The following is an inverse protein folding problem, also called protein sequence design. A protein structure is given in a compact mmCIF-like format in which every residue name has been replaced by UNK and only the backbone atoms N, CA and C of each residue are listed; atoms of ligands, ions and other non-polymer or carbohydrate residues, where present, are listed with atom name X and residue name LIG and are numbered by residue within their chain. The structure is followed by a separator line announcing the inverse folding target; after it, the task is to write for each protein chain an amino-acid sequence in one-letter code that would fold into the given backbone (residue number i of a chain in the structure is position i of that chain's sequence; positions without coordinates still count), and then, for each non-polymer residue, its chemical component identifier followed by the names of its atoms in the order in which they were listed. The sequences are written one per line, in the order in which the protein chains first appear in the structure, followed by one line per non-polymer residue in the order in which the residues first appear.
data_IF_369630570249
#
_entry.id   IF_369630570249
#
_cell.length_a   1.000
_cell.length_b   1.000
_cell.length_c   1.000
_cell.angle_alpha   90.00
_cell.angle_beta   90.00
_cell.angle_gamma   90.00
#
_symmetry.space_group_name_H-M   'P 1'
#
loop_
_entity.id
_entity.type
_entity.pdbx_description
1 polymer ?
#
# COMPACT_ATOMS: atom_id res chain seq x y z
N UNK A 1 -38.07 -31.73 -50.91
CA UNK A 1 -38.91 -32.39 -50.65
C UNK A 1 -39.19 -31.48 -49.52
N UNK A 2 -40.30 -29.91 -49.63
CA UNK A 2 -42.00 -30.14 -49.45
C UNK A 2 -42.43 -31.08 -48.95
N UNK A 3 -43.18 -30.92 -48.20
CA UNK A 3 -44.86 -30.58 -47.96
C UNK A 3 -44.83 -29.77 -46.05
N UNK A 4 -45.29 -28.56 -45.78
CA UNK A 4 -46.79 -28.33 -46.16
C UNK A 4 -47.90 -28.82 -45.52
N UNK A 5 -49.03 -28.48 -44.59
CA UNK A 5 -49.53 -27.03 -44.68
C UNK A 5 -50.56 -27.31 -43.09
N UNK A 6 -50.70 -25.99 -42.75
CA UNK A 6 -51.80 -25.31 -42.77
C UNK A 6 -52.65 -25.67 -41.60
N UNK A 7 -53.71 -25.39 -40.40
CA UNK A 7 -54.63 -23.87 -40.98
C UNK A 7 -55.13 -23.23 -39.68
N UNK A 8 -54.91 -21.98 -39.49
CA UNK A 8 -56.10 -20.95 -39.69
C UNK A 8 -57.16 -20.98 -38.66
N UNK A 9 -57.28 -19.95 -37.94
CA UNK A 9 -58.14 -18.42 -38.38
C UNK A 9 -59.09 -17.77 -37.39
N UNK A 10 -59.07 -16.13 -36.87
CA UNK A 10 -59.76 -15.17 -37.44
C UNK A 10 -59.61 -14.10 -37.00
N UNK A 11 -59.65 -12.94 -37.98
CA UNK A 11 -60.36 -12.08 -38.16
C UNK A 11 -59.87 -10.71 -37.62
N UNK A 12 -59.25 -9.71 -37.84
CA UNK A 12 -59.77 -8.70 -38.71
C UNK A 12 -60.61 -7.08 -37.65
N UNK A 13 -59.62 -6.34 -38.08
CA UNK A 13 -60.36 -4.55 -38.51
C UNK A 13 -59.25 -3.46 -37.80
N UNK A 14 -59.10 -3.45 -39.65
CA UNK A 14 -58.71 -1.51 -39.17
C UNK A 14 -59.60 -0.55 -39.65
N UNK A 15 -59.39 0.48 -38.50
CA UNK A 15 -60.19 1.75 -38.99
C UNK A 15 -59.18 3.06 -38.69
N UNK A 16 -59.14 3.72 -39.72
CA UNK A 16 -58.44 5.06 -39.66
C UNK A 16 -59.08 6.61 -39.29
N UNK A 17 -58.75 7.45 -38.77
CA UNK A 17 -59.29 8.74 -37.93
C UNK A 17 -58.43 9.61 -37.73
N UNK A 18 -57.99 10.85 -38.52
CA UNK A 18 -57.50 12.07 -38.21
C UNK A 18 -58.09 12.82 -37.27
N UNK A 19 -57.45 13.99 -36.25
CA UNK A 19 -57.92 15.64 -36.01
C UNK A 19 -59.46 15.42 -35.70
N UNK A 20 -59.03 16.53 -34.27
CA UNK A 20 -58.44 17.57 -33.86
C UNK A 20 -58.13 18.03 -32.90
N UNK A 21 -57.24 18.99 -32.10
CA UNK A 21 -57.67 19.99 -31.01
C UNK A 21 -58.32 20.49 -30.25
N UNK A 22 -57.73 20.44 -28.86
CA UNK A 22 -57.39 21.86 -28.08
C UNK A 22 -56.38 21.83 -26.85
N UNK A 23 -56.09 23.00 -26.94
CA UNK A 23 -55.13 23.49 -26.20
C UNK A 23 -55.47 24.03 -24.73
N UNK A 24 -54.54 23.00 -23.83
CA UNK A 24 -54.43 22.93 -22.44
C UNK A 24 -53.09 22.79 -21.79
N UNK A 25 -51.99 21.96 -22.59
CA UNK A 25 -51.30 21.24 -21.93
C UNK A 25 -49.83 22.28 -21.97
N UNK A 26 -49.83 23.43 -22.71
CA UNK A 26 -48.66 24.18 -22.63
C UNK A 26 -48.25 25.00 -21.70
N UNK A 27 -49.22 25.42 -20.62
CA UNK A 27 -49.06 26.01 -19.61
C UNK A 27 -48.20 25.65 -18.20
N UNK A 28 -48.57 24.19 -18.24
CA UNK A 28 -48.08 23.54 -16.97
C UNK A 28 -46.34 23.46 -17.17
N UNK A 29 -45.85 22.66 -18.29
CA UNK A 29 -44.48 22.91 -18.49
C UNK A 29 -43.50 24.20 -18.71
N UNK A 30 -44.16 24.96 -18.59
CA UNK A 30 -43.25 26.49 -18.41
C UNK A 30 -43.08 27.10 -16.90
N UNK A 31 -43.68 26.75 -16.47
CA UNK A 31 -43.69 26.96 -15.07
C UNK A 31 -42.49 26.07 -13.96
N UNK A 32 -42.48 24.86 -14.68
CA UNK A 32 -41.92 23.73 -13.95
C UNK A 32 -40.23 24.18 -14.32
N UNK A 33 -39.96 24.95 -15.40
CA UNK A 33 -38.49 24.92 -16.24
C UNK A 33 -38.16 26.56 -15.84
N UNK A 34 -38.58 26.52 -15.60
CA UNK A 34 -38.16 28.30 -15.01
C UNK A 34 -38.16 28.14 -13.40
N UNK A 35 -38.46 27.32 -12.39
CA UNK A 35 -38.43 27.14 -11.15
C UNK A 35 -36.57 25.92 -10.80
N UNK A 36 -36.54 25.21 -12.08
CA UNK A 36 -35.30 24.42 -12.37
C UNK A 36 -33.61 25.36 -12.59
N UNK A 37 -34.22 26.57 -12.98
CA UNK A 37 -32.77 27.28 -13.70
C UNK A 37 -32.50 28.18 -12.35
N UNK A 38 -33.00 28.17 -10.81
CA UNK A 38 -33.05 29.49 -9.70
C UNK A 38 -32.94 28.46 -8.38
N UNK A 39 -32.60 27.24 -8.58
CA UNK A 39 -31.97 26.99 -7.45
C UNK A 39 -30.64 25.42 -7.83
N UNK A 40 -29.83 26.96 -8.83
CA UNK A 40 -28.45 25.70 -8.46
C UNK A 40 -27.73 27.49 -8.32
N UNK A 41 -27.70 27.34 -7.01
CA UNK A 41 -26.54 28.21 -5.44
C UNK A 41 -25.51 26.93 -5.75
N UNK A 42 -24.51 27.64 -6.27
CA UNK A 42 -22.89 27.40 -6.36
C UNK A 42 -23.00 26.05 -5.15
N UNK A 43 -22.44 25.10 -6.43
CA UNK A 43 -21.21 24.37 -5.95
C UNK A 43 -20.15 24.74 -6.05
N UNK A 44 -18.96 25.74 -5.29
CA UNK A 44 -17.89 25.49 -4.87
C UNK A 44 -17.21 24.84 -5.40
N UNK A 45 -16.79 24.56 -6.05
CA UNK A 45 -15.81 23.94 -6.68
C UNK A 45 -14.43 24.43 -5.89
N UNK A 46 -14.49 24.87 -4.72
CA UNK A 46 -12.80 25.67 -4.08
C UNK A 46 -12.08 23.83 -4.71
N UNK A 47 -10.87 24.00 -5.07
CA UNK A 47 -9.67 25.22 -5.80
C UNK A 47 -8.56 24.34 -6.54
N UNK A 48 -8.21 25.24 -7.85
CA UNK A 48 -6.50 24.98 -7.38
C UNK A 48 -5.90 26.49 -6.62
N UNK A 49 -5.00 25.95 -6.29
CA UNK A 49 -4.70 26.62 -4.94
C UNK A 49 -3.62 27.66 -5.95
N UNK A 50 -3.04 28.67 -5.64
CA UNK A 50 -3.05 29.46 -7.14
C UNK A 50 -1.71 30.55 -6.54
N UNK A 51 -0.93 30.27 -5.12
CA UNK A 51 -0.06 31.16 -4.71
C UNK A 51 0.52 30.72 -3.59
N UNK A 52 2.10 31.06 -3.61
CA UNK A 52 3.00 30.63 -2.37
C UNK A 52 3.46 28.98 -2.63
N UNK A 53 4.28 28.70 -1.62
CA UNK A 53 4.88 27.82 -1.10
C UNK A 53 4.90 27.19 0.29
N UNK A 54 4.47 26.31 0.76
CA UNK A 54 5.18 25.49 2.05
C UNK A 54 6.54 25.28 2.09
N UNK A 55 7.13 25.77 2.76
CA UNK A 55 8.55 25.00 3.35
C UNK A 55 8.63 24.57 4.92
N UNK A 56 9.96 24.16 5.02
CA UNK A 56 10.05 23.24 6.46
C UNK A 56 11.45 23.25 6.77
N UNK A 57 11.66 23.52 8.22
CA UNK A 57 13.18 23.42 8.44
C UNK A 57 13.49 21.91 8.34
N UNK A 58 14.97 21.68 8.04
CA UNK A 58 15.14 19.96 7.69
C UNK A 58 15.33 19.55 9.26
N UNK A 59 15.02 17.86 8.72
CA UNK A 59 14.91 17.26 10.00
C UNK A 59 15.38 15.64 9.23
N UNK A 60 15.76 15.15 10.23
CA UNK A 60 16.11 13.77 10.36
C UNK A 60 14.93 12.73 10.48
N UNK A 61 15.24 11.57 10.44
CA UNK A 61 14.23 10.34 10.07
C UNK A 61 13.57 10.07 11.31
N UNK A 62 14.07 10.66 12.47
CA UNK A 62 13.83 10.02 14.01
C UNK A 62 13.21 11.66 14.51
N UNK A 63 13.45 12.66 14.11
CA UNK A 63 12.62 13.81 14.54
C UNK A 63 10.97 13.79 14.62
N UNK A 64 10.63 14.39 15.60
CA UNK A 64 9.68 14.82 16.00
C UNK A 64 8.49 15.93 16.10
N UNK A 65 9.64 16.94 15.86
CA UNK A 65 9.27 18.24 15.37
C UNK A 65 9.50 18.77 14.27
N UNK A 66 9.44 20.30 14.03
CA UNK A 66 9.95 20.99 12.59
C UNK A 66 8.98 21.90 12.52
N UNK A 67 9.78 23.09 11.85
CA UNK A 67 8.43 24.75 11.73
C UNK A 67 8.37 24.93 10.30
N UNK A 68 6.90 24.98 10.26
CA UNK A 68 6.63 25.31 8.70
C UNK A 68 6.62 26.63 8.42
N UNK A 69 6.27 26.81 7.34
CA UNK A 69 6.41 28.22 6.77
C UNK A 69 5.66 28.79 5.56
N UNK A 70 5.12 29.16 5.39
CA UNK A 70 4.40 29.65 3.94
C UNK A 70 4.96 31.19 3.53
N UNK A 71 5.62 30.70 2.33
CA UNK A 71 6.50 31.57 1.24
C UNK A 71 6.10 32.23 0.20
N UNK A 72 6.14 33.33 -0.70
CA UNK A 72 6.21 33.27 -1.96
C UNK A 72 5.06 33.45 -2.39
N UNK A 73 4.15 34.41 -1.09
CA UNK A 73 2.71 35.20 -1.86
C UNK A 73 3.00 36.47 -2.48
N UNK A 74 2.21 36.74 -3.13
CA UNK A 74 1.27 37.70 -3.83
C UNK A 74 0.92 38.75 -2.61
N UNK A 75 -0.11 38.39 -2.45
CA UNK A 75 -0.85 39.13 -1.52
C UNK A 75 -0.37 39.07 -0.27
N UNK A 76 -0.87 40.56 0.34
CA UNK A 76 -0.10 40.67 1.73
C UNK A 76 -1.48 39.77 3.15
N UNK A 77 -1.27 39.02 4.05
CA UNK A 77 -2.54 38.45 4.71
C UNK A 77 -1.85 38.88 6.28
N UNK A 78 -2.67 38.55 7.21
CA UNK A 78 -2.14 38.82 8.99
C UNK A 78 -2.18 37.83 9.71
N UNK A 79 -2.81 36.75 9.08
CA UNK A 79 -2.39 35.44 9.30
C UNK A 79 -2.80 34.35 8.49
N UNK A 80 -1.71 33.22 8.67
CA UNK A 80 -2.26 32.05 7.69
C UNK A 80 -2.89 30.84 8.68
N UNK A 81 -4.15 30.43 8.30
CA UNK A 81 -4.43 28.96 8.58
C UNK A 81 -3.83 27.69 8.37
N UNK A 82 -3.36 26.57 8.74
CA UNK A 82 -2.67 25.63 8.53
C UNK A 82 -3.65 24.63 9.10
N UNK A 83 -4.53 23.51 8.13
CA UNK A 83 -5.18 22.55 7.85
C UNK A 83 -4.57 20.97 8.26
N UNK A 84 -4.23 20.64 9.02
CA UNK A 84 -2.98 19.47 8.95
C UNK A 84 -3.69 18.10 9.22
N UNK A 85 -3.31 17.16 8.56
CA UNK A 85 -4.37 15.62 9.22
C UNK A 85 -2.89 14.84 8.47
N UNK A 86 -2.85 12.94 8.76
CA UNK A 86 -2.18 12.54 8.76
C UNK A 86 -3.11 11.34 7.28
N UNK A 87 -2.34 11.39 5.81
CA UNK A 87 -2.96 10.89 5.26
C UNK A 87 -3.75 9.33 5.45
N UNK A 88 -2.93 8.19 6.49
CA UNK A 88 -3.85 7.16 7.19
C UNK A 88 -4.62 7.08 7.90
N UNK A 89 -5.19 8.35 8.47
CA UNK A 89 -6.02 8.95 9.64
C UNK A 89 -7.14 9.63 8.90
N UNK A 90 -7.18 10.15 7.64
CA UNK A 90 -8.06 10.91 6.45
C UNK A 90 -8.26 12.15 6.86
N UNK A 91 -9.05 12.98 5.65
CA UNK A 91 -9.52 14.68 6.12
C UNK A 91 -10.29 14.66 7.09
N UNK A 92 -11.14 13.89 7.35
CA UNK A 92 -11.98 14.09 8.93
C UNK A 92 -11.12 14.09 10.19
N UNK A 93 -9.42 13.66 10.49
CA UNK A 93 -9.25 13.72 11.49
C UNK A 93 -8.24 15.12 11.76
N UNK A 94 -8.29 16.13 10.53
CA UNK A 94 -7.84 17.79 10.48
C UNK A 94 -8.19 18.08 11.92
N UNK A 95 -6.82 18.87 12.17
CA UNK A 95 -6.22 20.10 13.11
C UNK A 95 -5.88 21.01 12.42
N UNK A 96 -6.20 22.40 12.84
CA UNK A 96 -5.93 23.00 12.36
C UNK A 96 -5.42 24.60 13.45
N UNK A 97 -4.27 24.88 13.00
CA UNK A 97 -3.70 25.87 13.24
C UNK A 97 -3.33 27.25 13.12
N UNK A 98 -3.31 28.32 13.78
CA UNK A 98 -2.82 29.52 12.90
C UNK A 98 -1.70 30.46 13.14
N UNK A 99 -0.58 30.67 12.40
CA UNK A 99 0.20 31.84 12.69
C UNK A 99 0.05 33.41 11.87
N UNK A 100 0.34 34.07 13.41
CA UNK A 100 0.63 35.20 12.40
C UNK A 100 1.81 36.13 12.97
N UNK A 101 2.63 35.44 12.99
CA UNK A 101 3.94 35.45 12.77
C UNK A 101 4.62 36.17 11.10
N UNK A 102 4.10 37.45 10.62
CA UNK A 102 4.44 37.73 9.55
C UNK A 102 5.73 38.01 8.91
N UNK A 103 6.23 38.61 10.04
CA UNK A 103 7.76 38.97 9.49
C UNK A 103 8.57 37.67 9.94
N UNK A 104 8.26 36.40 9.97
CA UNK A 104 8.83 34.85 9.72
C UNK A 104 7.86 34.13 8.66
N UNK A 105 7.58 34.44 7.75
CA UNK A 105 6.84 33.79 6.70
C UNK A 105 5.63 32.80 7.49
N UNK A 106 4.65 33.90 8.23
CA UNK A 106 3.93 33.16 9.03
C UNK A 106 4.44 31.19 9.80
N UNK A 107 5.74 31.55 10.34
CA UNK A 107 6.33 30.32 10.77
C UNK A 107 5.10 29.53 11.77
N UNK A 108 4.93 28.20 12.09
CA UNK A 108 4.16 27.44 12.81
C UNK A 108 5.07 26.32 13.29
N UNK A 109 5.16 26.33 14.60
CA UNK A 109 6.24 25.07 15.44
C UNK A 109 5.03 24.09 15.26
N UNK A 110 5.32 22.89 14.46
CA UNK A 110 4.35 21.51 14.14
C UNK A 110 5.15 20.63 15.15
N UNK A 111 4.35 20.14 16.06
CA UNK A 111 5.36 18.53 16.97
C UNK A 111 4.58 17.91 17.04
N UNK A 112 4.77 16.76 16.52
CA UNK A 112 3.88 15.01 16.43
C UNK A 112 3.00 15.04 17.94
N UNK A 113 3.70 15.66 19.01
CA UNK A 113 2.74 15.18 19.89
C UNK A 113 1.55 15.44 20.09
N UNK A 114 1.05 16.10 19.14
CA UNK A 114 -0.50 17.10 18.66
C UNK A 114 -1.15 15.90 18.01
N UNK A 115 -0.38 15.06 17.31
CA UNK A 115 -0.99 14.37 17.05
C UNK A 115 -0.57 12.91 17.09
N UNK A 116 -0.34 13.06 18.81
CA UNK A 116 -0.20 11.22 19.55
C UNK A 116 1.08 10.60 19.49
N UNK A 117 2.24 11.39 19.13
CA UNK A 117 3.19 11.10 17.92
C UNK A 117 3.38 9.75 17.00
N UNK A 118 2.05 10.04 16.46
CA UNK A 118 1.94 9.56 15.54
C UNK A 118 2.49 9.61 14.38
N UNK A 119 3.40 9.06 13.45
CA UNK A 119 4.39 8.86 12.14
C UNK A 119 3.06 8.83 11.35
N UNK A 120 4.10 9.39 10.09
CA UNK A 120 4.07 9.31 8.55
C UNK A 120 3.67 10.49 7.51
N UNK A 121 3.37 10.48 6.69
CA UNK A 121 2.82 11.36 5.61
C UNK A 121 1.65 12.15 6.07
N UNK A 122 1.66 13.56 6.22
CA UNK A 122 0.65 14.72 6.34
C UNK A 122 0.74 15.15 5.36
N UNK A 123 -0.78 15.61 4.88
CA UNK A 123 -0.94 16.84 4.35
C UNK A 123 -1.50 18.22 5.01
N UNK A 124 -0.76 18.97 4.61
CA UNK A 124 -0.86 20.20 5.12
C UNK A 124 -1.77 21.08 3.70
N UNK A 125 -2.89 22.06 4.21
CA UNK A 125 -3.84 22.79 3.10
C UNK A 125 -3.44 23.95 4.18
N UNK A 126 -3.20 25.38 3.33
CA UNK A 126 -3.13 26.31 3.83
C UNK A 126 -4.43 27.47 3.14
N UNK A 127 -4.57 28.50 4.29
CA UNK A 127 -5.59 29.50 4.39
C UNK A 127 -5.36 30.98 4.88
N UNK A 128 -4.93 31.58 3.97
CA UNK A 128 -4.45 32.87 4.20
C UNK A 128 -5.58 34.45 4.69
N UNK A 129 -5.83 34.62 6.01
CA UNK A 129 -7.13 35.68 5.79
C UNK A 129 -6.27 37.00 5.87
N UNK A 130 -6.94 37.94 4.99
CA UNK A 130 -6.75 39.32 5.11
C UNK A 130 -6.93 40.16 6.04
N UNK A 131 -6.66 41.46 6.32
CA UNK A 131 -6.77 42.39 6.96
C UNK A 131 -8.20 42.88 7.04
N UNK A 132 -9.20 43.11 5.95
CA UNK A 132 -10.90 43.04 6.01
C UNK A 132 -11.60 41.39 6.24
N UNK A 133 -10.80 40.70 7.23
CA UNK A 133 -11.13 38.81 7.13
C UNK A 133 -11.63 37.90 5.97
N UNK A 134 -11.15 38.75 4.86
CA UNK A 134 -11.52 38.55 3.41
C UNK A 134 -10.36 36.73 3.36
N UNK A 135 -10.94 35.61 3.33
CA UNK A 135 -9.75 34.62 2.87
C UNK A 135 -9.57 33.96 1.76
N UNK A 136 -8.77 33.47 1.64
CA UNK A 136 -7.69 32.96 0.04
C UNK A 136 -7.33 32.07 0.53
N UNK A 137 -7.41 31.00 -0.12
CA UNK A 137 -6.92 29.48 -0.26
C UNK A 137 -5.74 29.84 -0.76
N UNK A 138 -4.32 29.17 0.19
CA UNK A 138 -3.33 29.75 -0.55
C UNK A 138 -2.27 28.78 -1.34
N UNK A 139 -1.74 27.74 -0.70
CA UNK A 139 -1.32 26.10 -1.39
C UNK A 139 -1.45 24.67 -0.52
N UNK A 140 -0.96 23.80 -1.49
CA UNK A 140 -1.12 22.79 -0.78
C UNK A 140 0.31 22.06 -0.27
N UNK A 141 0.64 21.13 0.17
CA UNK A 141 1.97 20.93 0.20
C UNK A 141 1.82 19.56 1.30
N UNK A 142 2.76 18.24 1.36
CA UNK A 142 2.84 17.01 1.94
C UNK A 142 4.00 17.27 2.97
N UNK A 143 3.94 16.58 4.15
CA UNK A 143 5.20 16.76 5.17
C UNK A 143 5.41 14.86 5.73
N UNK A 144 6.66 14.56 5.59
CA UNK A 144 6.40 12.84 6.25
C UNK A 144 7.75 12.68 7.20
N UNK A 145 7.45 12.51 8.46
CA UNK A 145 7.45 11.73 9.34
C UNK A 145 8.32 10.13 9.13
N UNK A 146 8.94 9.84 8.59
CA UNK A 146 9.51 8.20 8.88
C UNK A 146 8.75 7.37 9.86
N UNK A 147 8.08 6.28 9.40
CA UNK A 147 7.50 4.88 10.27
C UNK A 147 8.15 4.08 10.46
N UNK A 148 8.36 2.93 11.54
CA UNK A 148 8.90 1.82 11.39
C UNK A 148 8.23 0.93 10.95
N UNK A 149 8.76 -0.05 9.73
CA UNK A 149 7.78 -1.35 9.11
C UNK A 149 8.53 -2.13 9.58
N UNK A 150 7.86 -3.13 10.52
CA UNK A 150 8.48 -4.62 10.51
C UNK A 150 8.12 -5.36 9.30
N UNK A 151 9.58 -6.00 9.51
CA UNK A 151 9.54 -6.68 8.05
C UNK A 151 9.32 -8.19 8.39
N UNK A 152 8.35 -9.31 8.46
CA UNK A 152 8.66 -10.52 9.29
C UNK A 152 9.31 -11.36 8.24
N UNK A 153 9.91 -12.47 9.04
CA UNK A 153 10.47 -13.48 7.71
C UNK A 153 9.84 -14.91 8.47
N UNK A 154 9.06 -15.29 7.56
CA UNK A 154 8.61 -17.04 7.92
C UNK A 154 9.73 -17.55 6.87
N UNK A 155 9.81 -19.46 7.03
CA UNK A 155 10.29 -20.25 6.07
C UNK A 155 9.23 -21.26 5.26
N UNK A 156 8.54 -22.06 6.85
CA UNK A 156 7.82 -23.13 6.28
C UNK A 156 6.50 -23.02 7.47
N UNK A 157 5.20 -23.33 7.04
CA UNK A 157 4.15 -23.22 7.65
C UNK A 157 3.47 -24.69 7.69
N UNK A 158 4.50 -25.33 9.02
CA UNK A 158 4.26 -26.50 9.02
C UNK A 158 4.48 -26.80 10.43
N UNK A 159 3.70 -27.96 11.13
CA UNK A 159 4.64 -28.82 12.41
C UNK A 159 5.86 -29.35 12.24
N UNK A 160 6.76 -28.94 13.14
CA UNK A 160 8.20 -29.74 11.84
C UNK A 160 8.15 -31.06 11.95
N UNK A 161 8.65 -31.71 10.82
CA UNK A 161 8.28 -32.66 10.68
C UNK A 161 9.73 -33.66 10.95
N UNK A 162 10.33 -33.82 11.22
CA UNK A 162 12.24 -34.02 11.29
C UNK A 162 12.83 -32.95 10.49
N UNK A 163 14.49 -33.45 10.42
CA UNK A 163 15.04 -32.81 9.92
C UNK A 163 15.45 -33.04 8.55
N UNK A 164 14.40 -33.42 7.65
CA UNK A 164 15.23 -33.65 6.26
C UNK A 164 15.26 -32.27 5.54
N UNK A 165 13.81 -31.33 5.74
CA UNK A 165 14.34 -30.01 4.56
C UNK A 165 14.40 -28.81 6.03
N UNK A 166 15.57 -28.49 6.19
CA UNK A 166 15.67 -27.30 7.42
C UNK A 166 15.83 -27.48 8.85
N UNK A 167 15.93 -26.70 9.53
CA UNK A 167 15.79 -27.01 10.83
C UNK A 167 14.54 -26.62 11.62
N UNK A 168 14.52 -27.05 12.96
CA UNK A 168 12.95 -26.93 13.54
C UNK A 168 13.28 -25.40 13.93
N UNK A 169 13.84 -24.45 13.95
CA UNK A 169 13.38 -22.81 13.88
C UNK A 169 12.49 -22.33 12.73
N UNK A 170 12.59 -23.21 11.12
CA UNK A 170 12.27 -22.92 10.21
C UNK A 170 10.04 -23.31 10.24
N UNK A 171 10.31 -24.07 10.95
CA UNK A 171 8.69 -24.70 10.85
C UNK A 171 7.92 -24.41 12.34
N UNK A 172 7.09 -23.12 11.89
CA UNK A 172 5.75 -22.02 12.33
C UNK A 172 5.23 -22.84 12.06
N UNK A 173 4.38 -24.06 13.15
CA UNK A 173 3.07 -24.71 13.10
C UNK A 173 1.85 -23.45 12.32
N UNK A 174 0.54 -24.11 11.53
CA UNK A 174 -0.26 -22.92 11.31
C UNK A 174 -1.17 -22.71 12.41
N UNK A 175 -1.41 -23.34 13.25
CA UNK A 175 -1.86 -22.59 14.53
C UNK A 175 -1.65 -21.66 14.81
N UNK A 176 -0.11 -21.70 15.23
CA UNK A 176 0.66 -20.39 15.13
C UNK A 176 1.16 -19.59 14.41
N UNK A 177 0.93 -19.93 13.17
CA UNK A 177 0.59 -18.51 12.40
C UNK A 177 -0.62 -17.87 12.04
N UNK A 178 -1.45 -18.39 12.28
CA UNK A 178 -2.54 -18.29 12.27
C UNK A 178 -3.13 -16.80 13.88
N UNK A 179 -2.73 -17.26 14.63
CA UNK A 179 -2.59 -16.72 15.97
C UNK A 179 -1.84 -15.11 15.38
N UNK A 180 -0.52 -15.23 14.54
CA UNK A 180 0.13 -14.51 14.57
C UNK A 180 -0.85 -13.49 13.39
N UNK A 181 -1.58 -13.55 12.86
CA UNK A 181 -2.08 -12.99 11.56
C UNK A 181 -3.67 -12.33 11.97
N UNK A 182 -4.25 -13.42 12.85
CA UNK A 182 -5.04 -12.63 13.70
C UNK A 182 -4.98 -11.63 14.53
N UNK A 183 -3.75 -11.61 15.36
CA UNK A 183 -3.48 -10.58 16.15
C UNK A 183 -2.92 -9.18 15.13
N UNK A 184 -2.55 -9.45 14.14
CA UNK A 184 -2.42 -7.93 13.12
C UNK A 184 -3.89 -7.97 12.49
N UNK A 185 -4.78 -8.80 12.50
CA UNK A 185 -6.39 -8.11 11.80
C UNK A 185 -6.74 -7.45 12.87
N UNK A 186 -6.71 -7.95 14.43
CA UNK A 186 -7.49 -7.69 15.38
C UNK A 186 -6.81 -6.41 16.08
N UNK A 187 -5.57 -6.15 15.72
CA UNK A 187 -5.03 -4.57 16.00
C UNK A 187 -4.45 -3.72 15.21
N UNK A 188 -5.74 -3.75 13.90
CA UNK A 188 -5.41 -2.55 13.20
C UNK A 188 -4.03 -2.52 12.14
N UNK A 189 -3.04 -3.62 11.57
CA UNK A 189 -2.13 -3.76 11.04
C UNK A 189 -2.49 -3.55 9.69
N UNK A 190 -2.12 -2.95 8.68
CA UNK A 190 -1.64 -2.60 7.34
C UNK A 190 -0.90 -3.49 6.64
N UNK A 191 -1.27 -4.86 6.32
CA UNK A 191 -0.55 -5.91 5.25
C UNK A 191 0.10 -5.06 4.22
N UNK A 192 1.33 -4.98 3.85
CA UNK A 192 2.17 -4.41 2.68
C UNK A 192 2.84 -5.40 1.78
N UNK A 193 3.17 -5.11 0.38
CA UNK A 193 4.15 -5.79 -0.29
C UNK A 193 4.88 -4.96 -1.05
N UNK A 194 6.08 -5.38 -1.81
CA UNK A 194 6.72 -4.45 -2.31
C UNK A 194 5.98 -3.22 -3.32
N UNK A 195 4.83 -3.93 -3.82
CA UNK A 195 4.76 -2.88 -5.02
C UNK A 195 3.57 -1.55 -4.42
N UNK A 196 3.78 -1.97 -3.25
CA UNK A 196 2.99 -0.53 -2.36
C UNK A 196 4.17 -0.55 -1.12
N UNK A 197 5.50 -0.13 -1.19
CA UNK A 197 6.19 0.64 -0.48
C UNK A 197 6.36 1.82 -0.65
N UNK A 198 6.02 2.45 -1.12
CA UNK A 198 5.42 4.21 -0.78
C UNK A 198 4.15 4.43 -0.27
N UNK A 199 3.44 3.01 0.14
CA UNK A 199 2.45 3.60 1.22
C UNK A 199 3.29 2.86 2.35
N UNK A 200 3.81 2.86 2.72
CA UNK A 200 4.80 2.84 3.98
C UNK A 200 4.69 3.68 5.42
N UNK A 201 4.01 4.82 4.73
CA UNK A 201 4.00 6.13 5.73
C UNK A 201 2.64 6.67 5.71
N UNK A 202 1.79 5.90 4.57
CA UNK A 202 0.27 6.30 4.32
C UNK A 202 -0.54 5.65 4.41
N UNK A 203 -0.41 4.53 5.54
CA UNK A 203 -1.27 3.47 6.07
C UNK A 203 -0.69 3.51 7.49
N UNK A 204 -1.87 2.97 8.11
CA UNK A 204 -1.49 2.81 9.84
C UNK A 204 -1.23 1.18 10.08
N UNK A 205 0.06 1.24 10.78
CA UNK A 205 0.86 0.18 11.64
C UNK A 205 1.11 -0.59 9.82
N UNK A 206 1.77 0.05 9.00
CA UNK A 206 2.26 -1.00 8.11
C UNK A 206 3.18 -2.12 8.34
N UNK A 207 2.62 -3.28 7.84
CA UNK A 207 4.04 -4.72 8.36
C UNK A 207 3.83 -5.48 6.34
N UNK A 208 4.80 -5.74 6.76
CA UNK A 208 5.33 -6.73 5.27
C UNK A 208 5.79 -8.00 5.69
N UNK A 209 4.67 -9.35 5.49
CA UNK A 209 4.95 -10.87 5.43
C UNK A 209 5.23 -11.66 4.54
N UNK A 210 6.59 -11.63 5.18
CA UNK A 210 7.38 -12.47 3.88
C UNK A 210 7.74 -14.12 4.28
N UNK A 211 7.92 -14.77 3.55
CA UNK A 211 8.12 -15.96 3.64
C UNK A 211 9.37 -16.57 2.21
N UNK A 212 10.46 -17.56 2.75
CA UNK A 212 11.55 -17.86 1.85
C UNK A 212 11.10 -19.55 1.87
N UNK A 213 12.46 -19.32 0.42
CA UNK A 213 12.42 -20.83 -0.46
C UNK A 213 11.33 -20.76 -0.88
N UNK A 214 10.17 -20.59 -0.74
CA UNK A 214 8.75 -21.19 -2.00
C UNK A 214 8.60 -22.53 -1.63
N UNK A 215 8.23 -22.90 -0.15
CA UNK A 215 7.92 -24.01 0.24
C UNK A 215 6.40 -24.74 -0.15
N UNK A 216 6.14 -25.96 -0.36
CA UNK A 216 5.34 -26.59 -0.41
C UNK A 216 4.19 -26.55 0.62
N UNK A 217 4.84 -26.18 2.10
CA UNK A 217 3.50 -25.95 3.26
C UNK A 217 3.26 -24.49 2.96
N UNK A 218 3.70 -23.14 2.33
CA UNK A 218 3.11 -21.84 2.66
C UNK A 218 2.22 -22.08 1.59
N UNK A 219 1.55 -23.32 1.21
CA UNK A 219 0.07 -23.27 0.75
C UNK A 219 -0.86 -23.05 1.86
N UNK A 220 -0.24 -23.24 3.49
CA UNK A 220 -1.36 -23.17 4.76
C UNK A 220 -0.85 -22.25 5.05
N UNK A 221 -0.22 -20.80 4.65
CA UNK A 221 -0.13 -19.80 5.02
C UNK A 221 -1.42 -19.11 4.03
N UNK A 222 -1.42 -19.54 2.71
CA UNK A 222 -2.86 -18.67 1.92
C UNK A 222 -4.48 -19.47 1.82
N UNK A 223 -4.00 -20.12 2.71
CA UNK A 223 -5.08 -20.94 3.46
C UNK A 223 -5.79 -20.14 4.44
N UNK A 224 -5.02 -19.86 5.40
CA UNK A 224 -5.28 -19.18 6.56
C UNK A 224 -5.36 -17.56 6.15
N UNK A 225 -4.68 -17.04 5.35
CA UNK A 225 -5.04 -15.56 5.06
C UNK A 225 -6.33 -15.09 4.02
N UNK A 226 -6.81 -16.11 3.26
CA UNK A 226 -8.00 -16.99 2.24
C UNK A 226 -8.92 -16.32 3.70
N UNK A 227 -8.93 -17.62 4.74
CA UNK A 227 -9.83 -17.24 6.36
C UNK A 227 -10.01 -16.53 6.56
N UNK A 228 -8.92 -15.71 6.60
CA UNK A 228 -9.01 -14.35 7.74
C UNK A 228 -9.31 -12.88 7.06
N UNK A 229 -9.25 -13.17 5.15
CA UNK A 229 -9.63 -12.21 4.41
C UNK A 229 -11.11 -12.18 4.87
N UNK A 230 -11.58 -10.51 4.60
CA UNK A 230 -13.21 -9.63 4.82
C UNK A 230 -13.26 -8.31 4.58
N UNK A 231 -14.38 -7.89 4.77
CA UNK A 231 -14.42 -6.60 4.27
C UNK A 231 -13.39 -5.50 5.48
N UNK A 232 -13.06 -5.90 6.73
CA UNK A 232 -12.00 -5.17 7.33
C UNK A 232 -10.33 -5.96 7.45
N UNK A 233 -10.18 -6.54 6.77
CA UNK A 233 -9.27 -7.08 6.32
C UNK A 233 -8.57 -7.72 5.37
N UNK A 234 -7.57 -7.05 4.46
CA UNK A 234 -6.85 -7.90 3.20
C UNK A 234 -5.64 -7.86 2.98
N UNK A 235 -5.84 -9.24 3.54
CA UNK A 235 -4.35 -9.21 4.29
C UNK A 235 -3.45 -9.61 2.33
N UNK A 236 -1.63 -9.40 3.00
CA UNK A 236 -0.61 -9.49 1.98
C UNK A 236 0.00 -10.12 2.29
N UNK A 237 1.08 -11.00 1.79
CA UNK A 237 2.25 -11.52 2.07
C UNK A 237 3.78 -11.85 0.38
N UNK A 238 4.42 -11.53 0.68
CA UNK A 238 5.48 -11.75 0.43
C UNK A 238 6.18 -12.93 0.36
N UNK A 239 5.91 -14.19 -0.94
CA UNK A 239 6.78 -15.25 -1.51
C UNK A 239 8.56 -15.39 -1.93
N UNK A 240 9.43 -15.12 -1.46
CA UNK A 240 10.85 -15.17 -2.32
C UNK A 240 10.70 -17.14 -2.67
N UNK A 241 10.59 -17.07 -4.07
CA UNK A 241 10.93 -18.43 -4.32
C UNK A 241 12.69 -18.71 -4.94
N UNK A 242 13.32 -19.70 -4.39
CA UNK A 242 14.54 -20.09 -5.31
C UNK A 242 13.97 -20.43 -6.82
N UNK A 243 14.17 -19.56 -7.26
CA UNK A 243 13.74 -20.23 -8.72
C UNK A 243 14.01 -21.37 -9.36
N UNK A 244 14.87 -22.31 -9.27
CA UNK A 244 15.38 -23.41 -9.56
C UNK A 244 14.81 -24.97 -9.09
N UNK A 245 14.06 -24.23 -8.24
CA UNK A 245 13.41 -24.92 -7.29
C UNK A 245 12.30 -25.43 -6.99
N UNK A 246 11.38 -24.56 -8.18
CA UNK A 246 9.64 -24.43 -7.98
C UNK A 246 9.81 -25.96 -9.18
N UNK A 247 8.17 -26.45 -8.69
CA UNK A 247 8.17 -28.02 -9.04
C UNK A 247 8.55 -28.92 -8.38
N UNK A 248 9.80 -28.68 -8.09
CA UNK A 248 10.71 -29.50 -7.24
C UNK A 248 9.78 -30.14 -6.30
N UNK A 249 9.92 -31.34 -5.26
CA UNK A 249 9.31 -31.85 -4.32
C UNK A 249 9.88 -30.97 -3.24
N UNK A 250 8.36 -30.80 -1.97
CA UNK A 250 8.43 -29.86 -0.97
C UNK A 250 8.81 -28.83 -1.12
N UNK A 251 8.43 -28.18 -2.33
CA UNK A 251 8.19 -26.98 -3.23
C UNK A 251 6.88 -26.53 -3.94
N UNK A 252 6.89 -25.19 -3.54
CA UNK A 252 5.58 -24.97 -4.55
C UNK A 252 5.87 -25.28 -5.96
N UNK A 253 4.44 -25.74 -6.50
CA UNK A 253 4.62 -25.92 -8.13
C UNK A 253 3.72 -24.58 -8.79
N UNK A 254 3.98 -24.84 -10.14
CA UNK A 254 3.57 -23.62 -10.73
C UNK A 254 1.63 -23.24 -10.66
N UNK A 255 1.25 -24.15 -10.08
CA UNK A 255 -0.16 -23.88 -10.19
C UNK A 255 -0.64 -23.79 -8.39
N UNK A 256 0.47 -24.39 -7.76
CA UNK A 256 0.17 -23.70 -6.28
C UNK A 256 1.05 -22.15 -6.47
N UNK A 257 1.87 -21.84 -7.31
CA UNK A 257 2.28 -20.36 -7.34
C UNK A 257 1.04 -19.53 -7.97
N UNK A 258 0.42 -20.03 -8.68
CA UNK A 258 -0.59 -19.26 -9.65
C UNK A 258 -1.82 -19.28 -9.04
N UNK A 259 -1.89 -20.12 -7.67
CA UNK A 259 -3.30 -20.24 -6.72
C UNK A 259 -2.92 -19.03 -5.76
N UNK A 260 -1.80 -18.79 -5.45
CA UNK A 260 -1.80 -17.66 -5.00
C UNK A 260 -1.60 -16.85 -5.24
N UNK A 261 -1.20 -16.42 -6.64
CA UNK A 261 -0.98 -14.84 -7.60
C UNK A 261 -2.68 -14.15 -7.71
N UNK A 262 -3.60 -15.56 -8.04
CA UNK A 262 -4.82 -15.55 -8.51
C UNK A 262 -5.68 -15.16 -7.06
N UNK A 263 -5.37 -15.26 -5.96
CA UNK A 263 -6.04 -14.87 -4.92
C UNK A 263 -5.75 -13.45 -4.36
N UNK A 264 -4.89 -12.74 -4.77
CA UNK A 264 -4.99 -11.74 -4.84
C UNK A 264 -3.81 -11.06 -3.41
N UNK A 265 -3.35 -11.99 -2.79
CA UNK A 265 -2.87 -11.64 -1.56
C UNK A 265 -1.55 -12.24 -1.69
N UNK A 266 -1.21 -12.86 -2.48
CA UNK A 266 0.64 -13.06 -2.44
C UNK A 266 1.52 -12.43 -3.92
N UNK A 267 2.49 -11.88 -3.41
CA UNK A 267 3.15 -11.08 -4.60
C UNK A 267 4.29 -11.98 -4.56
N UNK A 268 4.35 -12.46 -5.69
CA UNK A 268 5.65 -13.93 -5.95
C UNK A 268 7.21 -12.85 -6.54
N UNK A 269 8.14 -13.40 -5.44
CA UNK A 269 9.41 -12.20 -5.46
C UNK A 269 11.09 -13.07 -5.43
N UNK A 270 11.66 -13.10 -5.67
CA UNK A 270 13.23 -13.65 -5.93
C UNK A 270 13.69 -14.67 -4.69
N UNK A 271 14.16 -15.16 -4.48
CA UNK A 271 15.48 -16.06 -3.66
C UNK A 271 16.32 -16.62 -3.91
N UNK A 272 16.53 -15.88 -5.38
CA UNK A 272 18.01 -16.05 -6.06
C UNK A 272 17.59 -17.52 -6.90
N UNK A 273 18.58 -17.89 -7.82
CA UNK A 273 18.09 -19.07 -8.65
C UNK A 273 18.11 -20.38 -8.07
N UNK A 274 19.32 -20.80 -7.32
CA UNK A 274 19.73 -22.05 -6.56
C UNK A 274 20.24 -21.68 -4.72
N UNK A 275 19.04 -20.67 -4.31
CA UNK A 275 19.99 -20.53 -3.09
C UNK A 275 21.35 -20.03 -3.05
N UNK A 276 22.30 -19.88 -3.64
CA UNK A 276 23.22 -19.45 -3.34
C UNK A 276 23.68 -18.34 -2.48
N UNK A 277 24.57 -18.37 -1.57
CA UNK A 277 24.99 -16.99 -0.98
C UNK A 277 25.66 -16.20 -1.79
N UNK A 278 25.23 -15.29 -2.06
CA UNK A 278 25.43 -14.10 -2.69
C UNK A 278 26.89 -13.42 -2.18
N UNK A 279 27.51 -13.23 -1.06
CA UNK A 279 28.81 -13.01 -0.75
C UNK A 279 30.14 -14.13 -1.07
N UNK A 280 29.55 -15.28 -1.33
CA UNK A 280 30.46 -16.08 -1.58
C UNK A 280 30.61 -16.65 -3.59
N UNK A 281 29.60 -16.03 -4.35
CA UNK A 281 29.75 -16.24 -5.75
C UNK A 281 29.44 -15.17 -6.21
N UNK A 282 29.80 -15.08 -7.24
CA UNK A 282 30.30 -14.11 -8.68
C UNK A 282 29.34 -14.16 -10.01
N UNK A 283 28.30 -15.56 -9.90
CA UNK A 283 27.46 -15.41 -10.74
C UNK A 283 26.13 -15.13 -10.74
N UNK A 284 26.42 -13.80 -10.75
CA UNK A 284 25.31 -12.87 -10.60
C UNK A 284 24.21 -12.91 -11.91
N UNK A 285 24.78 -13.37 -13.31
CA UNK A 285 23.77 -13.30 -14.14
C UNK A 285 23.03 -14.48 -13.80
N UNK A 286 22.97 -15.47 -13.74
CA UNK A 286 22.32 -16.39 -13.45
C UNK A 286 21.51 -16.36 -12.14
N UNK A 287 22.41 -16.08 -11.13
CA UNK A 287 21.40 -15.87 -9.45
C UNK A 287 20.28 -14.75 -9.34
N UNK A 288 20.58 -14.24 -10.31
CA UNK A 288 19.81 -12.36 -10.08
C UNK A 288 19.10 -12.39 -10.97
N UNK A 289 19.31 -12.01 -12.05
CA UNK A 289 19.06 -12.08 -13.40
C UNK A 289 18.16 -12.71 -13.91
N UNK A 290 18.68 -14.23 -13.92
CA UNK A 290 18.13 -15.12 -14.86
C UNK A 290 16.82 -16.14 -13.75
N UNK A 291 17.06 -15.94 -12.66
CA UNK A 291 16.06 -16.10 -11.24
C UNK A 291 15.50 -15.07 -11.71
N UNK A 292 15.35 -13.93 -11.69
CA UNK A 292 14.15 -13.28 -12.23
C UNK A 292 13.23 -13.23 -13.13
N UNK A 293 14.18 -13.35 -14.55
CA UNK A 293 13.10 -13.91 -15.70
C UNK A 293 12.56 -14.79 -15.76
N UNK A 294 13.03 -15.82 -14.65
CA UNK A 294 12.22 -17.24 -14.98
C UNK A 294 10.96 -17.02 -14.07
N UNK A 295 11.29 -15.96 -13.01
CA UNK A 295 10.11 -16.18 -12.24
C UNK A 295 9.27 -15.25 -13.03
N UNK A 296 9.74 -13.90 -13.57
CA UNK A 296 8.50 -13.25 -14.12
C UNK A 296 7.62 -13.99 -15.87
N UNK A 297 8.68 -14.97 -16.60
CA UNK A 297 7.62 -15.72 -17.37
C UNK A 297 6.86 -16.58 -16.88
N UNK A 298 7.12 -17.55 -15.41
CA UNK A 298 5.85 -17.83 -15.16
C UNK A 298 4.74 -17.29 -14.61
N UNK A 299 4.50 -15.69 -13.73
CA UNK A 299 3.94 -15.26 -12.89
C UNK A 299 3.38 -14.35 -14.28
N UNK A 300 4.24 -14.01 -14.95
CA UNK A 300 3.35 -12.94 -15.83
C UNK A 300 3.40 -11.52 -14.90
N UNK A 301 4.29 -11.30 -14.16
CA UNK A 301 4.21 -9.83 -13.30
C UNK A 301 5.87 -9.57 -13.15
N UNK A 302 5.89 -8.49 -12.96
CA UNK A 302 7.29 -7.96 -12.65
C UNK A 302 8.18 -8.43 -11.12
N UNK A 303 8.86 -8.93 -11.18
CA UNK A 303 9.75 -8.95 -9.59
C UNK A 303 10.96 -7.94 -9.85
N UNK A 304 10.03 -7.34 -8.56
CA UNK A 304 11.05 -6.34 -7.90
C UNK A 304 11.40 -6.63 -6.72
N UNK A 305 11.42 -7.14 -5.99
CA UNK A 305 12.21 -7.67 -4.68
C UNK A 305 13.41 -8.59 -4.53
N UNK A 306 14.18 -8.98 -3.96
CA UNK A 306 15.10 -10.03 -3.42
C UNK A 306 15.18 -10.75 -2.10
N UNK A 307 15.26 -11.28 -1.57
CA UNK A 307 15.00 -12.02 -0.35
C UNK A 307 17.25 -13.02 -0.62
N UNK A 308 18.26 -12.23 0.54
CA UNK A 308 19.35 -12.96 0.23
C UNK A 308 19.67 -14.32 0.75
N UNK A 309 19.96 -15.32 -0.16
CA UNK A 309 19.97 -16.37 0.97
C UNK A 309 21.13 -16.82 2.11
N UNK A 310 20.39 -17.28 3.17
CA UNK A 310 21.22 -17.06 4.53
C UNK A 310 21.64 -15.85 5.06
N UNK A 311 21.09 -14.60 4.49
CA UNK A 311 21.54 -13.09 4.93
C UNK A 311 22.68 -12.70 3.92
N UNK A 312 23.18 -13.83 3.26
CA UNK A 312 24.51 -13.83 2.45
C UNK A 312 24.64 -12.54 1.33
N UNK A 313 25.32 -11.49 1.73
CA UNK A 313 25.56 -10.30 1.04
C UNK A 313 27.11 -9.81 1.26
N UNK A 314 27.41 -8.66 0.23
CA UNK A 314 28.15 -7.85 0.18
C UNK A 314 28.81 -6.86 -0.85
N UNK A 315 29.07 -5.70 -1.13
CA UNK A 315 29.05 -4.55 -1.76
C UNK A 315 29.18 -5.36 -2.98
N UNK A 316 29.61 -6.09 -3.65
CA UNK A 316 30.03 -6.59 -5.01
C UNK A 316 28.35 -6.78 -5.24
N UNK A 317 28.02 -7.95 -4.59
CA UNK A 317 26.64 -8.34 -4.25
C UNK A 317 25.40 -7.15 -4.51
N UNK A 318 25.90 -6.40 -3.22
CA UNK A 318 24.48 -5.31 -3.61
C UNK A 318 24.60 -3.99 -4.94
N UNK A 319 25.40 -4.20 -5.39
CA UNK A 319 25.78 -3.30 -6.69
C UNK A 319 25.29 -4.24 -8.39
N UNK A 320 25.55 -5.35 -8.01
CA UNK A 320 24.59 -6.34 -8.65
C UNK A 320 23.38 -6.64 -8.45
N UNK A 321 22.63 -6.56 -7.80
CA UNK A 321 21.39 -6.49 -7.09
C UNK A 321 20.67 -5.15 -7.67
N UNK A 322 21.35 -4.16 -7.17
CA UNK A 322 20.58 -2.78 -8.19
C UNK A 322 20.52 -2.71 -9.18
N UNK A 323 20.88 -3.74 -10.48
CA UNK A 323 20.61 -3.09 -11.67
C UNK A 323 19.42 -4.13 -11.98
N UNK A 324 18.59 -4.98 -11.53
CA UNK A 324 17.65 -5.93 -11.78
C UNK A 324 17.10 -6.07 -10.82
N UNK A 325 16.83 -5.47 -9.27
CA UNK A 325 15.45 -5.16 -8.38
C UNK A 325 15.47 -3.77 -7.84
N UNK A 326 14.79 -3.18 -7.23
CA UNK A 326 14.20 -2.25 -6.63
C UNK A 326 14.20 -2.12 -5.43
N UNK A 327 14.13 -3.65 -4.63
CA UNK A 327 14.47 -3.79 -3.02
C UNK A 327 15.16 -5.10 -3.32
N UNK A 328 16.02 -5.49 -1.35
CA UNK A 328 16.46 -6.49 -1.34
C UNK A 328 16.23 -6.53 -0.24
N UNK A 329 15.89 -7.75 0.58
CA UNK A 329 15.63 -7.99 2.46
C UNK A 329 16.91 -9.08 2.58
N UNK A 330 17.64 -8.59 3.81
CA UNK A 330 18.31 -9.22 4.80
C UNK A 330 18.00 -10.35 6.05
N UNK A 331 18.72 -11.01 6.44
CA UNK A 331 18.49 -11.27 7.84
C UNK A 331 19.26 -10.48 9.01
N UNK A 332 19.67 -9.39 8.77
CA UNK A 332 19.86 -8.93 10.22
C UNK A 332 18.54 -8.06 10.80
N UNK A 333 18.84 -8.37 11.61
CA UNK A 333 17.43 -8.47 12.87
C UNK A 333 17.38 -6.59 12.97
N UNK A 334 15.92 -6.38 12.66
CA UNK A 334 15.51 -5.00 13.46
C UNK A 334 14.31 -4.42 12.21
N UNK A 335 13.37 -3.94 12.60
CA UNK A 335 12.64 -2.83 11.80
C UNK A 335 13.50 -2.06 10.98
N UNK A 336 12.85 -1.76 9.53
CA UNK A 336 13.01 -1.25 8.67
C UNK A 336 12.68 0.31 9.02
N UNK A 337 13.35 1.27 8.78
CA UNK A 337 13.00 3.08 8.82
C UNK A 337 13.73 3.56 7.54
N UNK A 338 13.31 4.36 6.84
CA UNK A 338 14.11 5.09 5.74
C UNK A 338 14.59 5.94 6.33
N UNK A 339 16.19 6.25 6.30
CA UNK A 339 16.99 6.73 6.64
C UNK A 339 17.69 7.94 5.99
N UNK A 340 17.46 7.54 4.22
CA UNK A 340 17.75 8.21 3.63
C UNK A 340 19.59 7.64 3.19
N UNK A 341 19.94 6.82 4.11
CA UNK A 341 21.25 6.20 3.64
C UNK A 341 21.36 5.34 2.84
N UNK A 342 22.76 5.40 1.83
CA UNK A 342 23.25 4.54 0.45
C UNK A 342 22.64 2.85 0.60
N UNK A 343 21.88 2.97 -0.38
CA UNK A 343 21.56 1.57 -0.62
C UNK A 343 20.43 1.05 0.20
N UNK A 344 20.14 1.76 1.09
CA UNK A 344 18.97 1.00 2.05
C UNK A 344 18.09 0.41 2.14
N UNK A 345 17.25 0.42 0.90
CA UNK A 345 16.11 -0.26 0.24
C UNK A 345 16.94 -1.83 -0.25
N UNK A 346 17.99 -2.16 -0.19
CA UNK A 346 18.87 -3.24 -0.55
C UNK A 346 19.16 -4.00 0.49
N UNK A 347 19.26 -3.31 1.79
CA UNK A 347 19.49 -3.83 3.13
C UNK A 347 18.40 -3.91 4.12
N UNK A 348 17.34 -3.80 3.41
CA UNK A 348 15.90 -4.07 4.58
C UNK A 348 15.98 -5.75 5.45
N UNK A 349 16.23 -4.81 6.49
CA UNK A 349 16.55 -5.66 7.85
C UNK A 349 14.84 -6.33 8.02
N UNK A 350 15.06 -7.51 8.73
CA UNK A 350 13.91 -8.30 8.77
C UNK A 350 13.79 -9.05 10.32
N UNK A 351 12.72 -9.50 10.89
CA UNK A 351 12.38 -10.49 12.23
C UNK A 351 11.76 -11.49 11.86
N UNK A 352 13.31 -12.28 12.09
CA UNK A 352 12.75 -14.14 12.12
C UNK A 352 11.71 -14.34 13.40
N UNK A 353 10.82 -15.06 13.09
CA UNK A 353 9.55 -15.09 13.53
C UNK A 353 9.07 -17.23 13.25
N UNK A 354 10.07 -18.01 14.37
CA UNK A 354 10.42 -19.42 14.04
C UNK A 354 8.91 -20.08 15.73
N UNK A 355 9.38 -21.40 15.29
CA UNK A 355 8.48 -22.20 16.77
C UNK A 355 8.40 -21.79 17.89
N UNK A 356 9.91 -20.97 18.28
CA UNK A 356 9.53 -20.90 19.99
C UNK A 356 9.51 -19.47 19.60
N UNK A 357 9.17 -18.40 18.83
CA UNK A 357 8.66 -17.10 19.15
C UNK A 357 6.98 -16.58 19.98
N UNK A 358 7.58 -16.94 21.59
CA UNK A 358 6.30 -16.61 21.73
C UNK A 358 4.90 -15.76 20.93
N UNK A 359 3.62 -15.56 22.21
CA UNK A 359 3.41 -14.52 21.44
C UNK A 359 3.32 -12.96 21.82
N UNK A 360 4.04 -13.09 23.11
CA UNK A 360 4.66 -11.82 23.57
C UNK A 360 5.78 -11.24 22.80
N UNK A 361 6.85 -12.22 22.69
CA UNK A 361 7.51 -11.94 21.72
C UNK A 361 7.40 -11.38 20.32
N UNK A 362 6.09 -12.03 20.02
CA UNK A 362 5.88 -11.57 18.35
C UNK A 362 5.77 -10.45 18.47
N UNK A 363 4.93 -10.09 19.24
CA UNK A 363 3.93 -8.56 19.60
C UNK A 363 5.69 -7.66 20.23
N UNK A 364 5.88 -7.93 20.35
CA UNK A 364 7.60 -6.89 20.56
C UNK A 364 8.01 -6.82 19.70
N UNK A 365 8.07 -7.87 18.52
CA UNK A 365 8.65 -7.30 17.25
C UNK A 365 8.18 -6.66 16.53
N UNK A 366 7.13 -6.54 16.34
CA UNK A 366 5.85 -5.59 15.68
C UNK A 366 5.55 -4.22 16.09
N UNK A 367 5.59 -3.86 17.27
CA UNK A 367 5.59 -2.60 18.00
C UNK A 367 6.02 -1.41 17.54
#
# INVERSE_FOLDING_TARGET
MKKYTYIALLSSAILVGCNTSSASDKQIQETTAKQAVEQKKAKAVELPLTQGVITWDPYEYNAQNTTLYTKDLRDSFKEVRYNIWRTADGPESKQTFTSQEKDRDFALPLHLKTFHLKRGEFQIETVGIKEDNTETNLVTSKITFQQHVPVLMYHAIEKFPGPSDGDYGLYVPPEQFEKHMQYLKDNGYTMLTFERWNDINRVNKPIFITMDDGRKNNMNALHILQKLKDDTFQPAATEFLTANEIDKPNRLSTDDIKQMMDSGIFSIQSHTANHTMMAHSNNYDEELRGSKEKIEALTGKKVIALAYPVGSYNDPAVEETKKYYEFAVTTDHGNHITKGMPNEQYLIKRHFVGPNTSMEKFISLIK
#
